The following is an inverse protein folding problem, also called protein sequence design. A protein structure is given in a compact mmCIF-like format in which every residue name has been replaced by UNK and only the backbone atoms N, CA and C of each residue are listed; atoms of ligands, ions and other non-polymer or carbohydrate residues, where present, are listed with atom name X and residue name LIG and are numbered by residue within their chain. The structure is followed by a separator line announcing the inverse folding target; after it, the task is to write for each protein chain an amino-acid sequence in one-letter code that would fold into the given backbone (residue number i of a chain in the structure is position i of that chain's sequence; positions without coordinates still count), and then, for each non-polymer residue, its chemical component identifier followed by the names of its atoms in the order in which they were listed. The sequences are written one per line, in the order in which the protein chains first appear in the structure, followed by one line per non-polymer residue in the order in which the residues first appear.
data_IF_647144887704
#
_entry.id   IF_647144887704
#
_cell.length_a   1.000
_cell.length_b   1.000
_cell.length_c   1.000
_cell.angle_alpha   90.00
_cell.angle_beta   90.00
_cell.angle_gamma   90.00
#
_symmetry.space_group_name_H-M   'P 1'
#
loop_
_entity.id
_entity.type
_entity.pdbx_description
1 polymer ?
#
# COMPACT_ATOMS: atom_id res chain seq x y z
N UNK A 1 7.19 14.94 -15.55
CA UNK A 1 7.26 13.95 -15.33
C UNK A 1 6.58 13.40 -14.47
N UNK A 2 5.96 12.47 -14.50
CA UNK A 2 4.84 11.90 -13.11
C UNK A 2 6.22 11.38 -12.22
N UNK A 3 5.20 11.56 -10.87
CA UNK A 3 6.16 10.28 -10.08
C UNK A 3 5.12 9.38 -9.25
N UNK A 4 5.08 8.28 -8.94
CA UNK A 4 4.52 7.24 -8.28
C UNK A 4 4.75 7.10 -6.56
N UNK A 5 3.96 7.71 -6.01
CA UNK A 5 3.99 7.11 -4.52
C UNK A 5 3.04 6.25 -3.81
N UNK A 6 3.55 5.27 -3.03
CA UNK A 6 3.26 4.31 -2.19
C UNK A 6 3.11 4.61 -1.12
N UNK A 7 1.62 4.88 -0.51
CA UNK A 7 1.39 4.79 0.94
C UNK A 7 1.31 4.29 1.55
N UNK A 8 1.61 4.13 3.10
CA UNK A 8 0.77 3.04 3.96
C UNK A 8 0.45 3.99 5.01
N UNK A 9 -0.97 3.66 4.95
CA UNK A 9 -1.78 4.81 6.23
C UNK A 9 -2.76 4.05 6.79
N UNK A 10 -2.19 4.41 8.06
CA UNK A 10 -3.64 4.05 9.35
C UNK A 10 -4.68 4.54 9.12
N UNK A 11 -6.06 3.64 8.32
CA UNK A 11 -6.83 4.23 8.11
C UNK A 11 -7.73 4.60 9.25
N UNK A 12 -8.00 4.30 10.56
CA UNK A 12 -8.70 5.22 11.79
C UNK A 12 -8.33 6.52 11.84
N UNK A 13 -7.30 6.87 11.92
CA UNK A 13 -6.91 8.45 12.16
C UNK A 13 -6.17 9.23 10.68
N UNK A 14 -6.10 8.46 9.68
CA UNK A 14 -5.56 9.12 8.32
C UNK A 14 -3.44 9.57 8.97
N UNK A 15 -3.24 8.87 9.24
CA UNK A 15 -2.07 8.73 9.86
C UNK A 15 -0.96 8.13 8.99
N UNK A 16 -0.43 9.00 8.23
CA UNK A 16 0.64 8.55 7.05
C UNK A 16 1.44 8.27 7.83
N UNK A 17 2.13 6.54 7.71
CA UNK A 17 3.10 6.04 8.39
C UNK A 17 4.71 5.74 7.76
N UNK A 18 4.59 5.84 6.29
CA UNK A 18 5.94 5.16 5.16
C UNK A 18 5.42 5.39 4.13
N UNK A 19 5.95 5.66 3.22
CA UNK A 19 5.93 6.42 1.60
C UNK A 19 7.49 6.25 0.71
N UNK A 20 6.96 5.53 -0.09
CA UNK A 20 7.81 5.19 -1.24
C UNK A 20 7.17 5.58 -2.31
N UNK A 21 8.88 6.62 -3.15
CA UNK A 21 8.73 7.49 -4.17
C UNK A 21 9.43 6.59 -5.62
N UNK A 22 7.97 6.20 -6.50
CA UNK A 22 8.78 5.10 -7.48
C UNK A 22 8.51 6.28 -9.05
N UNK A 23 9.24 6.02 -9.97
CA UNK A 23 10.06 6.64 -11.11
C UNK A 23 8.98 6.19 -12.13
N UNK A 24 8.32 4.68 -12.10
CA UNK A 24 7.16 4.57 -13.06
C UNK A 24 6.05 3.32 -12.51
N UNK A 25 5.17 3.93 -13.42
CA UNK A 25 3.78 2.68 -12.71
C UNK A 25 4.11 1.39 -12.13
N UNK A 26 4.94 0.85 -13.34
CA UNK A 26 5.27 -0.32 -12.54
C UNK A 26 6.06 -1.23 -11.43
N UNK A 27 7.27 0.16 -11.64
CA UNK A 27 7.82 -0.06 -10.17
C UNK A 27 6.71 0.14 -9.18
N UNK A 28 5.80 1.10 -9.20
CA UNK A 28 4.59 1.57 -7.90
C UNK A 28 3.89 0.07 -7.59
N UNK A 29 3.68 -0.13 -8.94
CA UNK A 29 2.70 -1.66 -8.54
C UNK A 29 3.14 -2.89 -7.98
N UNK A 30 4.51 -3.03 -8.71
CA UNK A 30 5.42 -4.15 -7.67
C UNK A 30 5.93 -3.67 -6.37
N UNK A 31 6.03 -2.62 -5.96
CA UNK A 31 6.33 -2.11 -4.65
C UNK A 31 5.03 -2.69 -4.15
N UNK A 32 3.80 -2.17 -4.19
CA UNK A 32 2.50 -2.40 -3.77
C UNK A 32 2.32 -3.75 -3.69
N UNK A 33 2.66 -4.38 -4.24
CA UNK A 33 2.24 -6.38 -5.09
C UNK A 33 3.09 -7.20 -3.70
N UNK A 34 4.29 -6.47 -3.56
CA UNK A 34 5.09 -6.87 -2.12
C UNK A 34 4.80 -6.51 -0.73
N UNK A 35 4.40 -5.58 -0.76
CA UNK A 35 3.92 -5.74 0.64
C UNK A 35 2.28 -6.39 0.58
N UNK A 36 1.25 -6.49 -0.45
CA UNK A 36 0.93 -7.26 -0.35
C UNK A 36 0.44 -8.63 0.07
N UNK A 37 1.80 -9.76 -0.24
CA UNK A 37 2.42 -10.55 -0.53
C UNK A 37 2.99 -10.93 1.20
N UNK A 38 3.59 -9.95 1.59
CA UNK A 38 3.96 -9.66 2.90
C UNK A 38 2.91 -10.03 3.47
N UNK A 39 1.69 -9.18 3.49
CA UNK A 39 0.60 -9.43 4.28
C UNK A 39 -0.76 -10.94 4.24
N UNK A 40 -0.38 -11.29 3.24
CA UNK A 40 -0.65 -12.30 2.94
C UNK A 40 0.14 -14.04 3.65
N UNK A 41 1.23 -13.49 3.87
CA UNK A 41 2.47 -14.31 4.40
C UNK A 41 1.94 -14.54 6.12
N UNK A 42 1.41 -13.07 6.33
CA UNK A 42 1.07 -12.99 7.76
C UNK A 42 -0.07 -13.47 8.25
N UNK A 43 -0.98 -13.31 7.56
CA UNK A 43 -2.22 -14.21 7.33
C UNK A 43 -1.78 -15.52 7.67
N UNK A 44 -1.33 -16.07 6.92
CA UNK A 44 -1.01 -17.72 7.07
C UNK A 44 -0.54 -18.00 7.87
N UNK A 45 0.64 -17.15 8.82
CA UNK A 45 1.44 -17.67 9.91
C UNK A 45 0.58 -17.08 11.30
N UNK A 46 0.16 -15.92 11.44
CA UNK A 46 -0.47 -14.93 12.68
C UNK A 46 -1.71 -14.91 12.68
N UNK A 47 -2.61 -15.27 11.73
CA UNK A 47 -4.24 -15.90 12.16
C UNK A 47 -4.94 -14.40 11.75
N UNK A 48 -4.17 -13.17 11.19
CA UNK A 48 -4.34 -11.90 10.80
C UNK A 48 -4.98 -11.98 9.71
N UNK A 49 -6.30 -11.09 9.02
CA UNK A 49 -7.34 -11.56 8.14
C UNK A 49 -6.57 -10.89 7.25
N UNK A 50 -7.27 -11.38 5.73
CA UNK A 50 -6.48 -11.38 4.87
C UNK A 50 -7.08 -10.28 4.37
N UNK A 51 -5.93 -9.28 3.67
CA UNK A 51 -5.90 -8.36 3.01
C UNK A 51 -7.07 -8.39 1.93
N UNK A 52 -7.53 -7.05 1.54
CA UNK A 52 -8.73 -7.22 0.72
C UNK A 52 -8.27 -6.90 -1.09
N UNK A 53 -8.20 -7.77 -1.57
CA UNK A 53 -7.22 -7.87 -3.24
C UNK A 53 -7.97 -6.79 -3.72
N UNK A 54 -7.41 -5.75 -4.23
CA UNK A 54 -7.88 -4.38 -4.75
C UNK A 54 -6.92 -3.77 -5.59
N UNK A 55 -5.56 -4.73 -6.19
CA UNK A 55 -4.77 -4.18 -6.60
C UNK A 55 -4.63 -3.88 -7.82
N UNK A 56 -5.85 -4.36 -8.10
CA UNK A 56 -5.80 -3.67 -10.00
C UNK A 56 -6.38 -2.38 -10.00
N UNK A 57 -6.77 -1.65 -8.65
CA UNK A 57 -7.28 -0.25 -8.50
C UNK A 57 -5.87 0.25 -7.86
N UNK A 58 -5.20 -0.11 -7.96
CA UNK A 58 -3.51 0.36 -7.01
C UNK A 58 -3.40 0.83 -5.67
N UNK A 59 -4.59 -0.10 -4.61
CA UNK A 59 -4.69 -0.09 -3.20
C UNK A 59 -5.22 -1.47 -2.70
N UNK A 60 -4.73 -1.24 -1.47
CA UNK A 60 -4.93 -2.82 -0.39
C UNK A 60 -5.54 -2.03 1.15
N UNK A 61 -5.94 -3.23 1.31
CA UNK A 61 -6.44 -2.96 3.43
C UNK A 61 -5.57 -4.18 3.68
N UNK A 62 -5.28 -3.84 4.78
CA UNK A 62 -4.79 -5.16 5.54
C UNK A 62 -5.33 -4.66 7.22
N UNK A 63 -6.07 -6.04 7.66
CA UNK A 63 -6.35 -5.62 9.19
C UNK A 63 -5.18 -6.22 9.96
N UNK A 64 -5.10 -5.44 10.91
CA UNK A 64 -3.92 -6.29 11.92
C UNK A 64 -4.77 -7.56 12.97
N UNK A 65 -4.15 -8.22 13.54
CA UNK A 65 -4.28 -8.74 14.79
C UNK A 65 -4.98 -8.09 15.98
N UNK A 66 -5.20 -6.70 16.16
CA UNK A 66 -5.49 -5.70 17.29
C UNK A 66 -6.35 -4.72 16.32
N UNK A 67 -7.18 -5.16 15.23
CA UNK A 67 -7.94 -4.22 14.68
C UNK A 67 -8.07 -3.27 13.75
N UNK A 68 -6.26 -2.95 14.13
CA UNK A 68 -5.99 -2.09 13.00
C UNK A 68 -6.21 -2.35 11.77
N UNK A 69 -6.48 -1.24 11.00
CA UNK A 69 -6.61 -1.46 9.67
C UNK A 69 -5.59 -0.18 8.51
N UNK A 70 -4.34 -0.94 7.80
CA UNK A 70 -3.56 0.38 7.28
C UNK A 70 -4.08 -0.03 5.49
N UNK A 71 -4.03 1.25 5.23
CA UNK A 71 -4.02 1.21 3.58
C UNK A 71 -2.75 1.59 3.12
N UNK A 72 -2.39 0.59 1.85
CA UNK A 72 -1.60 0.86 1.11
C UNK A 72 -2.24 1.13 -0.50
N UNK A 73 -1.79 2.37 -1.10
CA UNK A 73 -2.23 3.02 -2.12
C UNK A 73 -1.20 3.63 -2.77
N UNK A 74 -1.05 3.64 -4.19
CA UNK A 74 -0.52 4.34 -5.05
C UNK A 74 -1.00 5.69 -5.56
N UNK A 75 -0.23 6.60 -5.56
CA UNK A 75 -0.88 8.05 -5.47
C UNK A 75 -0.40 8.35 -7.08
N UNK A 76 -0.28 9.10 -7.77
CA UNK A 76 0.05 9.79 -8.92
C UNK A 76 0.46 11.32 -8.57
N UNK A 77 1.98 11.71 -8.80
CA UNK A 77 1.98 13.22 -8.73
C UNK A 77 2.61 13.72 -9.71
N UNK A 78 2.65 14.99 -9.75
CA UNK A 78 3.73 15.79 -11.08
C UNK A 78 4.61 16.60 -10.27
N UNK A 79 5.78 16.49 -10.73
CA UNK A 79 6.74 17.40 -10.17
C UNK A 79 6.73 18.63 -10.86
N UNK A 80 7.20 19.63 -10.46
CA UNK A 80 7.33 21.17 -11.15
C UNK A 80 8.28 21.10 -11.63
N UNK A 81 9.03 20.83 -11.98
CA UNK A 81 10.10 20.89 -13.50
C UNK A 81 9.38 20.40 -14.68
N UNK A 82 8.19 19.98 -14.91
CA UNK A 82 7.43 19.92 -15.71
C UNK A 82 6.72 21.25 -16.73
#
# INVERSE_FOLDING_TARGET
MKLYIVTETNKQDNLLLRSWVCFTKEQANECLKKYYDIACSYNRIGGVAAPTDCLEHGFFFWTLSDGSILRYEIRETKTYAE
#
